data_IF_469927695570
#
_entry.id   IF_469927695570
#
_cell.length_a   1.000
_cell.length_b   1.000
_cell.length_c   1.000
_cell.angle_alpha   90.00
_cell.angle_beta   90.00
_cell.angle_gamma   90.00
#
_symmetry.space_group_name_H-M   'P 1'
#
loop_
_entity.id
_entity.type
_entity.pdbx_description
1 polymer ?
#
# COMPACT_ATOMS: atom_id res chain seq x y z
N UNK A 1 -24.74 15.44 -5.85
CA UNK A 1 -23.39 15.57 -5.16
C UNK A 1 -22.40 14.95 -5.62
N UNK A 2 -21.13 15.64 -5.96
CA UNK A 2 -20.13 15.43 -6.36
C UNK A 2 -19.91 13.88 -6.12
N UNK A 3 -19.21 12.97 -7.02
CA UNK A 3 -18.78 11.73 -6.47
C UNK A 3 -17.70 11.53 -7.21
N UNK A 4 -16.84 11.26 -6.28
CA UNK A 4 -15.27 10.53 -6.52
C UNK A 4 -15.35 9.08 -7.22
N UNK A 5 -14.87 8.76 -8.52
CA UNK A 5 -14.67 7.42 -9.33
C UNK A 5 -13.33 6.75 -8.59
N UNK A 6 -12.63 6.05 -7.53
CA UNK A 6 -11.33 5.49 -7.42
C UNK A 6 -11.75 3.92 -7.99
N UNK A 7 -10.40 4.01 -8.74
CA UNK A 7 -10.10 2.70 -9.66
C UNK A 7 -9.54 1.68 -8.65
N UNK A 8 -9.47 0.74 -8.73
CA UNK A 8 -8.59 -0.64 -7.83
C UNK A 8 -8.21 -1.21 -8.62
N UNK A 9 -6.99 -1.55 -9.06
CA UNK A 9 -6.21 -2.80 -9.67
C UNK A 9 -6.47 -4.26 -9.40
N UNK A 10 -6.97 -5.18 -10.10
CA UNK A 10 -7.38 -5.91 -9.73
C UNK A 10 -6.76 -7.19 -10.75
N UNK A 11 -5.76 -8.00 -10.79
CA UNK A 11 -4.87 -8.29 -11.89
C UNK A 11 -3.54 -9.02 -10.90
N UNK A 12 -3.41 -10.36 -12.17
CA UNK A 12 -2.10 -10.86 -12.06
C UNK A 12 -1.30 -10.34 -10.91
N UNK A 13 -0.56 -10.98 -10.00
CA UNK A 13 -0.11 -10.17 -8.63
C UNK A 13 -0.58 -9.47 -8.12
N UNK A 14 -1.50 -9.00 -7.67
CA UNK A 14 -3.01 -8.99 -6.23
C UNK A 14 -3.29 -9.81 -5.49
N UNK A 15 -2.64 -9.28 -3.83
CA UNK A 15 -2.89 -9.88 -2.84
C UNK A 15 -4.61 -10.06 -2.87
N UNK A 16 -5.41 -10.94 -2.42
CA UNK A 16 -6.72 -11.40 -2.77
C UNK A 16 -7.27 -10.76 -1.15
N UNK A 17 -7.00 -10.84 -0.06
CA UNK A 17 -7.36 -10.77 1.02
C UNK A 17 -7.13 -8.55 1.33
N UNK A 18 -6.23 -8.02 0.75
CA UNK A 18 -6.09 -6.79 0.74
C UNK A 18 -7.01 -6.04 -0.35
N UNK A 19 -7.54 -6.60 -1.75
CA UNK A 19 -8.18 -6.34 -2.59
C UNK A 19 -9.51 -6.54 -2.19
N UNK A 20 -9.95 -7.62 -1.86
CA UNK A 20 -11.57 -7.71 -0.99
C UNK A 20 -11.59 -7.08 0.61
N UNK A 21 -10.39 -7.10 1.29
CA UNK A 21 -10.62 -5.66 2.10
C UNK A 21 -10.56 -4.19 1.41
N UNK A 22 -9.89 -3.79 0.92
CA UNK A 22 -10.46 -2.60 -0.36
C UNK A 22 -11.51 -2.10 -0.52
N UNK A 23 -12.31 -3.69 -1.39
CA UNK A 23 -13.93 -2.91 -1.19
C UNK A 23 -15.00 -3.13 -0.43
N UNK A 24 -14.54 -4.48 0.45
CA UNK A 24 -15.49 -3.89 1.92
C UNK A 24 -15.47 -2.85 2.85
N UNK A 25 -14.23 -2.18 2.95
CA UNK A 25 -14.32 -1.13 3.84
C UNK A 25 -13.83 0.16 3.61
N UNK A 26 -13.40 0.35 2.19
CA UNK A 26 -12.07 1.06 2.10
C UNK A 26 -13.28 2.76 2.05
N UNK A 27 -14.85 2.50 1.59
CA UNK A 27 -15.44 3.68 1.52
C UNK A 27 -15.77 3.82 2.68
N UNK A 28 -16.26 3.39 3.36
CA UNK A 28 -16.61 3.01 5.01
C UNK A 28 -15.86 3.86 5.96
N UNK A 29 -14.63 3.58 5.90
CA UNK A 29 -13.50 4.37 6.50
C UNK A 29 -12.98 5.29 5.44
N UNK A 30 -13.16 5.90 4.36
CA UNK A 30 -12.58 7.29 3.89
C UNK A 30 -14.02 8.47 3.86
N UNK A 31 -15.04 7.75 3.72
CA UNK A 31 -16.68 8.76 3.86
C UNK A 31 -16.25 9.30 5.39
N UNK A 32 -15.75 9.37 6.24
CA UNK A 32 -16.33 10.36 6.81
C UNK A 32 -15.54 11.45 7.29
N UNK A 33 -14.39 11.59 6.17
CA UNK A 33 -13.81 12.22 6.06
C UNK A 33 -13.58 13.42 4.83
N UNK A 34 -14.55 12.95 3.71
CA UNK A 34 -15.37 13.62 2.53
C UNK A 34 -16.71 14.14 2.46
N UNK A 35 -16.76 15.05 2.25
CA UNK A 35 -17.85 15.66 1.60
C UNK A 35 -18.66 15.02 -0.02
N UNK A 36 -17.76 13.95 -0.06
CA UNK A 36 -18.49 13.59 -1.77
C UNK A 36 -18.88 12.07 -1.46
N UNK A 37 -19.44 11.36 -2.26
CA UNK A 37 -19.87 10.51 -2.56
C UNK A 37 -18.50 9.51 -2.92
N UNK A 38 -18.48 8.17 -2.78
CA UNK A 38 -17.18 7.57 -2.98
C UNK A 38 -17.87 6.49 -3.99
N UNK A 39 -17.46 5.83 -4.96
CA UNK A 39 -17.52 4.42 -5.74
C UNK A 39 -16.31 3.89 -5.72
N UNK A 40 -16.11 2.83 -6.18
CA UNK A 40 -15.26 1.91 -5.68
C UNK A 40 -15.16 0.94 -7.29
N UNK A 41 -14.07 1.22 -8.19
CA UNK A 41 -14.35 0.00 -9.63
C UNK A 41 -13.06 -0.77 -8.99
N UNK A 42 -13.28 -2.17 -9.67
CA UNK A 42 -12.55 -2.91 -10.33
C UNK A 42 -11.43 -2.62 -11.69
N UNK A 43 -10.17 -2.32 -11.74
CA UNK A 43 -9.73 -2.42 -12.72
C UNK A 43 -8.37 -3.61 -13.37
N UNK A 44 -8.30 -3.48 -14.16
CA UNK A 44 -7.14 -4.44 -14.63
C UNK A 44 -6.44 -3.98 -15.61
N UNK A 45 -4.93 -5.02 -15.87
CA UNK A 45 -4.07 -4.27 -16.92
C UNK A 45 -4.68 -3.85 -18.44
N UNK A 46 -5.35 -4.78 -18.82
CA UNK A 46 -6.09 -4.23 -20.35
C UNK A 46 -6.83 -2.79 -20.29
N UNK A 47 -7.55 -2.92 -19.66
CA UNK A 47 -8.41 -1.91 -19.17
C UNK A 47 -7.44 -0.34 -18.92
N UNK A 48 -6.53 -0.59 -18.30
CA UNK A 48 -5.18 0.65 -18.08
C UNK A 48 -4.97 0.79 -19.44
N UNK A 49 -3.88 -0.46 -20.14
CA UNK A 49 -3.48 0.09 -21.55
C UNK A 49 -4.61 0.46 -22.58
N UNK A 50 -5.66 0.22 -22.38
CA UNK A 50 -7.12 0.64 -23.47
C UNK A 50 -7.22 2.22 -23.01
N UNK A 51 -6.21 2.75 -21.87
CA UNK A 51 -6.71 4.08 -20.97
C UNK A 51 -8.08 4.45 -20.62
N UNK A 52 -8.61 3.30 -20.21
CA UNK A 52 -10.34 3.78 -19.06
C UNK A 52 -10.17 4.48 -18.04
N UNK A 53 -8.57 4.74 -17.54
CA UNK A 53 -8.25 5.40 -16.41
C UNK A 53 -8.69 6.77 -16.62
N UNK A 54 -8.48 7.66 -17.61
CA UNK A 54 -8.98 8.89 -18.06
C UNK A 54 -10.30 8.38 -18.98
N UNK A 55 -10.96 7.75 -19.44
CA UNK A 55 -12.16 8.11 -20.44
C UNK A 55 -13.31 7.48 -19.99
N UNK A 56 -13.18 6.69 -18.80
CA UNK A 56 -13.79 7.21 -17.75
C UNK A 56 -14.16 7.96 -16.74
N UNK A 57 -13.07 8.93 -16.48
CA UNK A 57 -12.85 9.90 -15.50
C UNK A 57 -12.58 9.18 -14.01
N UNK A 58 -11.97 8.70 -13.91
CA UNK A 58 -11.44 8.28 -12.85
C UNK A 58 -10.72 9.24 -11.86
N UNK A 59 -10.68 9.40 -10.43
CA UNK A 59 -10.45 10.31 -9.84
C UNK A 59 -8.63 9.57 -9.05
N UNK A 60 -8.70 8.13 -8.64
CA UNK A 60 -7.87 7.92 -8.14
C UNK A 60 -7.76 6.53 -8.44
N UNK A 61 -6.20 6.19 -8.20
CA UNK A 61 -6.13 4.66 -9.08
C UNK A 61 -5.04 3.92 -7.66
N UNK A 62 -6.08 2.50 -7.44
CA UNK A 62 -5.52 2.26 -6.27
C UNK A 62 -4.54 0.62 -6.54
N UNK A 63 -3.68 0.66 -6.33
CA UNK A 63 -2.64 -0.79 -6.30
C UNK A 63 -2.60 -1.06 -5.31
N UNK A 64 -3.28 -2.30 -4.71
CA UNK A 64 -2.71 -2.99 -3.54
C UNK A 64 -1.22 -3.81 -3.52
N UNK A 65 -1.31 -4.15 -2.24
CA UNK A 65 -0.30 -5.68 -2.05
C UNK A 65 -0.77 -6.38 -2.83
N UNK A 66 1.28 -7.47 -2.79
CA UNK A 66 1.21 -8.83 -3.28
C UNK A 66 2.22 -9.04 -3.87
N UNK A 67 2.45 -9.20 -5.24
CA UNK A 67 4.15 -9.32 -6.45
C UNK A 67 3.75 -8.53 -7.22
N UNK A 68 5.00 -7.56 -7.18
CA UNK A 68 4.67 -6.16 -8.05
C UNK A 68 5.30 -6.85 -9.66
N UNK A 69 6.21 -7.82 -9.42
CA UNK A 69 6.66 -8.00 -10.92
C UNK A 69 5.95 -8.32 -12.12
N UNK A 70 4.97 -9.60 -11.35
CA UNK A 70 3.30 -9.48 -12.66
C UNK A 70 3.12 -7.75 -12.85
N UNK A 71 2.98 -7.01 -12.25
CA UNK A 71 2.44 -5.37 -12.23
C UNK A 71 3.61 -4.91 -13.40
N UNK A 72 4.78 -4.82 -13.32
CA UNK A 72 5.64 -4.59 -14.11
C UNK A 72 5.76 -5.22 -15.64
N UNK A 73 5.52 -6.65 -15.43
CA UNK A 73 5.12 -7.51 -16.97
C UNK A 73 4.03 -7.15 -17.74
N UNK A 74 2.48 -6.66 -17.60
CA UNK A 74 1.36 -5.85 -17.68
C UNK A 74 1.33 -4.82 -17.97
N UNK A 75 2.29 -3.99 -17.15
CA UNK A 75 2.03 -1.96 -17.44
C UNK A 75 2.99 -1.71 -17.61
N UNK A 76 4.37 -2.23 -17.67
CA UNK A 76 5.56 -1.73 -18.95
C UNK A 76 5.41 -1.51 -19.92
N UNK A 77 6.11 0.09 -20.71
CA UNK A 77 5.54 0.69 -21.46
C UNK A 77 4.05 1.67 -21.61
N UNK A 78 2.96 1.25 -22.55
CA UNK A 78 1.62 1.90 -22.90
C UNK A 78 0.75 1.88 -21.33
N UNK A 79 0.34 0.66 -20.58
CA UNK A 79 0.29 0.91 -19.10
C UNK A 79 0.69 1.99 -18.34
N UNK A 80 2.01 2.45 -17.86
CA UNK A 80 2.63 2.98 -17.33
C UNK A 80 2.57 4.51 -17.47
N UNK A 81 2.59 4.28 -18.80
CA UNK A 81 2.55 5.78 -19.76
C UNK A 81 1.16 6.17 -19.38
N UNK A 82 -0.08 5.53 -19.28
CA UNK A 82 -1.35 5.69 -19.71
C UNK A 82 -1.61 6.09 -17.91
N UNK A 83 -0.83 5.65 -17.01
CA UNK A 83 -1.12 5.45 -15.17
C UNK A 83 0.20 6.94 -14.82
N UNK A 84 0.67 7.30 -15.42
CA UNK A 84 1.55 8.39 -15.52
C UNK A 84 0.48 9.96 -15.78
N UNK A 85 0.26 9.68 -17.00
CA UNK A 85 -0.82 10.59 -17.62
C UNK A 85 -2.24 10.80 -16.82
N UNK A 86 -2.78 9.78 -16.43
CA UNK A 86 -3.35 9.87 -15.81
C UNK A 86 -3.11 10.81 -14.04
N UNK A 87 -2.08 10.32 -13.39
CA UNK A 87 -1.29 10.89 -12.14
C UNK A 87 -1.03 12.59 -12.49
N UNK A 88 -0.28 13.05 -13.88
CA UNK A 88 -0.21 13.98 -14.34
C UNK A 88 -0.95 14.94 -14.24
N UNK A 89 -2.56 14.60 -14.79
CA UNK A 89 -3.50 15.46 -14.53
C UNK A 89 -4.35 16.30 -13.04
N UNK A 90 -3.50 15.76 -12.86
CA UNK A 90 -4.25 16.04 -11.53
C UNK A 90 -5.39 14.89 -10.58
N UNK A 91 -4.89 13.80 -10.46
CA UNK A 91 -5.51 12.25 -9.80
C UNK A 91 -4.29 12.35 -9.01
N UNK A 92 -5.11 11.26 -7.90
CA UNK A 92 -4.09 10.24 -6.99
C UNK A 92 -3.65 9.05 -7.07
N UNK A 93 -2.67 8.51 -6.92
CA UNK A 93 -2.25 7.63 -7.13
C UNK A 93 -1.88 6.80 -5.70
N UNK A 94 -2.15 5.69 -5.00
CA UNK A 94 -2.00 4.84 -3.56
C UNK A 94 -1.65 3.76 -3.99
N UNK A 95 -0.22 3.66 -3.51
CA UNK A 95 0.30 2.25 -3.72
C UNK A 95 0.18 1.73 -1.92
N UNK A 96 -0.10 0.24 -1.81
CA UNK A 96 -0.01 -0.13 -1.00
C UNK A 96 0.79 -1.65 -0.67
N UNK A 97 2.11 -1.43 -0.07
CA UNK A 97 2.84 -2.83 -0.02
C UNK A 97 3.61 -3.15 -1.48
N UNK A 98 3.01 -4.17 -2.07
CA UNK A 98 3.47 -4.34 -3.89
C UNK A 98 3.51 -2.64 -4.24
N UNK A 99 2.19 -2.38 -4.55
CA UNK A 99 1.90 -1.28 -5.29
C UNK A 99 3.12 0.14 -4.74
N UNK A 100 3.03 -0.40 -3.82
CA UNK A 100 4.33 1.29 -3.10
C UNK A 100 5.52 0.53 -3.43
N UNK A 101 6.20 -0.74 -3.93
CA UNK A 101 8.07 -0.37 -4.53
C UNK A 101 7.03 -0.60 -5.82
N UNK A 102 6.14 -0.96 -6.35
CA UNK A 102 5.84 -0.68 -8.09
C UNK A 102 6.06 1.19 -8.25
N UNK A 103 5.71 2.05 -7.42
CA UNK A 103 5.57 3.27 -7.51
C UNK A 103 6.97 3.43 -7.08
N UNK A 104 7.96 3.32 -6.66
CA UNK A 104 9.31 3.48 -6.50
C UNK A 104 10.00 3.52 -7.94
N UNK A 105 10.89 4.43 -7.59
CA UNK A 105 12.08 4.26 -8.86
C UNK A 105 12.84 3.05 -9.06
N UNK A 106 13.18 2.14 -8.15
CA UNK A 106 14.10 1.28 -7.73
C UNK A 106 13.35 0.15 -6.68
N UNK A 107 13.53 -1.08 -6.56
CA UNK A 107 13.14 -1.96 -5.26
C UNK A 107 14.13 -2.44 -5.11
N UNK A 108 14.15 -3.01 -3.73
CA UNK A 108 15.51 -4.18 -3.08
C UNK A 108 14.54 -4.61 -2.06
N UNK A 109 13.80 -5.82 -2.54
CA UNK A 109 13.37 -6.25 -1.06
C UNK A 109 14.01 -7.99 -1.51
N UNK A 110 14.09 -8.43 -0.15
CA UNK A 110 14.72 -9.79 0.49
C UNK A 110 13.41 -10.73 0.75
N UNK A 111 13.54 -11.21 0.61
CA UNK A 111 12.34 -13.05 0.93
C UNK A 111 13.44 -14.25 1.25
N UNK A 112 12.26 -15.25 1.53
CA UNK A 112 13.08 -16.53 2.23
C UNK A 112 11.96 -16.97 1.62
N UNK A 113 12.22 -18.35 0.57
CA UNK A 113 11.25 -19.46 0.26
C UNK A 113 11.91 -20.31 1.55
N UNK A 114 10.86 -20.58 2.20
CA UNK A 114 11.28 -22.00 3.03
C UNK A 114 10.78 -23.25 2.84
N UNK A 115 10.44 -23.83 1.21
CA UNK A 115 10.63 -25.20 0.81
C UNK A 115 11.90 -25.12 0.38
N UNK A 116 12.87 -23.92 -0.21
CA UNK A 116 14.02 -24.70 -0.54
C UNK A 116 15.40 -24.02 0.78
N UNK A 117 14.68 -23.10 1.28
CA UNK A 117 15.61 -22.85 2.65
C UNK A 117 16.29 -21.78 2.33
N UNK A 118 16.08 -20.50 1.56
CA UNK A 118 17.02 -20.22 0.83
C UNK A 118 16.51 -18.60 1.01
N UNK A 119 17.78 -17.67 0.95
CA UNK A 119 17.00 -16.36 0.45
C UNK A 119 16.90 -16.23 -0.96
N UNK A 120 16.09 -15.25 -1.48
CA UNK A 120 15.84 -14.23 -2.81
C UNK A 120 15.40 -13.16 -2.66
N UNK A 121 16.21 -12.59 -3.61
CA UNK A 121 16.05 -10.84 -3.83
C UNK A 121 15.28 -10.71 -5.00
N UNK A 122 14.62 -9.51 -4.68
CA UNK A 122 13.85 -9.03 -6.09
C UNK A 122 14.67 -7.86 -6.03
N UNK A 123 15.81 -7.18 -7.12
CA UNK A 123 16.32 -5.98 -7.21
C UNK A 123 16.22 -5.84 -8.50
N UNK A 124 15.95 -4.29 -8.48
CA UNK A 124 16.03 -3.64 -10.04
C UNK A 124 14.94 -2.14 -9.72
N UNK A 125 14.92 -1.63 -11.45
CA UNK A 125 14.37 -0.41 -11.75
C UNK A 125 12.87 -1.01 -11.44
N UNK A 126 11.62 -0.03 -11.45
CA UNK A 126 10.14 -0.01 -12.13
C UNK A 126 9.99 0.92 -12.94
N UNK A 127 9.40 0.84 -13.96
CA UNK A 127 9.14 1.96 -14.55
C UNK A 127 7.84 3.17 -14.61
N UNK A 128 7.52 2.95 -13.13
CA UNK A 128 6.56 4.05 -13.15
C UNK A 128 6.74 4.92 -12.42
N UNK A 129 7.50 4.32 -11.63
CA UNK A 129 8.99 5.57 -10.73
C UNK A 129 8.10 6.42 -10.46
N UNK A 130 6.53 6.87 -9.65
CA UNK A 130 6.65 8.16 -9.17
C UNK A 130 7.58 8.71 -7.85
N UNK A 131 8.21 7.90 -7.08
CA UNK A 131 9.28 8.51 -6.03
C UNK A 131 10.51 8.03 -6.68
N UNK A 132 11.19 9.61 -6.59
CA UNK A 132 12.57 9.35 -7.12
C UNK A 132 13.22 8.66 -5.80
N UNK A 133 13.64 7.63 -5.99
CA UNK A 133 14.22 6.46 -4.62
C UNK A 133 13.59 5.48 -4.55
N UNK A 134 14.50 4.31 -3.89
CA UNK A 134 14.48 3.00 -3.43
C UNK A 134 13.48 2.58 -2.08
N UNK A 135 12.53 1.51 -2.68
CA UNK A 135 11.44 0.92 -1.77
C UNK A 135 12.56 0.18 -1.27
N UNK A 136 12.50 -0.45 -0.04
CA UNK A 136 13.51 -1.33 0.60
C UNK A 136 12.80 -2.18 1.66
N UNK A 137 12.99 -3.62 1.22
CA UNK A 137 11.95 -4.40 2.26
C UNK A 137 12.51 -5.82 2.32
N UNK A 138 12.34 -7.06 2.81
CA UNK A 138 11.13 -6.83 3.95
C UNK A 138 11.96 -6.24 5.21
N UNK A 139 11.39 -5.90 6.20
CA UNK A 139 12.05 -5.27 7.01
C UNK A 139 11.78 -6.49 8.63
N UNK A 140 13.16 -6.68 8.14
CA UNK A 140 13.81 -8.55 9.48
C UNK A 140 13.27 -8.02 10.79
N UNK A 141 13.18 -6.39 11.14
CA UNK A 141 13.72 -6.30 12.47
C UNK A 141 12.41 -6.34 13.01
N UNK A 142 11.06 -6.35 12.67
CA UNK A 142 9.74 -6.57 13.40
C UNK A 142 9.26 -8.40 13.53
N UNK A 143 10.14 -8.64 12.49
CA UNK A 143 9.55 -10.63 12.60
C UNK A 143 10.90 -11.03 13.18
N UNK A 144 11.22 -11.05 14.29
CA UNK A 144 12.80 -11.50 15.22
C UNK A 144 13.38 -11.99 13.96
N UNK A 145 13.91 -11.66 13.46
CA UNK A 145 14.85 -11.18 12.29
C UNK A 145 14.93 -12.03 10.36
N UNK A 146 13.69 -12.76 10.58
CA UNK A 146 12.95 -13.13 9.75
C UNK A 146 12.63 -12.71 8.46
N UNK A 147 12.82 -12.85 7.25
CA UNK A 147 13.00 -12.24 5.86
C UNK A 147 11.36 -12.62 6.02
N UNK A 148 10.91 -12.15 4.72
CA UNK A 148 9.00 -12.23 4.44
C UNK A 148 9.59 -14.10 3.98
N UNK A 149 8.19 -14.28 4.06
CA UNK A 149 7.52 -16.03 3.66
C UNK A 149 6.14 -15.61 3.71
N UNK A 150 5.54 -16.50 3.46
CA UNK A 150 3.92 -16.42 3.11
C UNK A 150 3.71 -17.08 4.65
N UNK A 151 4.19 -16.98 5.36
CA UNK A 151 3.78 -17.60 6.73
C UNK A 151 3.44 -16.39 8.17
N UNK A 152 2.53 -17.07 8.91
CA UNK A 152 2.13 -16.06 10.16
C UNK A 152 3.68 -15.61 11.08
N UNK A 153 4.73 -16.42 10.54
CA UNK A 153 5.95 -15.66 11.54
C UNK A 153 6.58 -14.46 10.82
N UNK A 154 6.11 -14.83 9.86
CA UNK A 154 6.54 -13.24 9.03
C UNK A 154 5.79 -11.79 9.10
N UNK A 155 4.59 -12.20 9.65
CA UNK A 155 3.82 -11.11 9.70
C UNK A 155 4.02 -10.18 11.20
N UNK A 156 4.05 -9.34 11.32
CA UNK A 156 3.97 -8.62 12.86
C UNK A 156 2.65 -7.07 12.32
N UNK A 157 2.28 -6.75 13.95
CA UNK A 157 1.54 -5.67 14.26
C UNK A 157 3.34 -4.45 14.73
N UNK A 158 2.76 -3.35 14.08
CA UNK A 158 4.13 -2.40 13.62
C UNK A 158 3.40 -1.05 14.69
N UNK A 159 4.07 -0.25 15.09
CA UNK A 159 3.66 0.96 16.04
C UNK A 159 4.32 2.13 15.02
N UNK A 160 4.17 2.95 14.15
CA UNK A 160 4.19 3.94 13.24
C UNK A 160 4.33 4.95 14.20
N UNK A 161 5.06 6.34 13.96
CA UNK A 161 5.67 7.41 14.27
C UNK A 161 5.20 8.78 13.59
N UNK A 162 4.79 10.01 13.76
CA UNK A 162 4.36 11.11 13.24
C UNK A 162 5.36 12.24 14.25
N UNK A 163 6.39 13.21 13.33
CA UNK A 163 6.74 14.10 14.27
C UNK A 163 7.74 13.57 15.43
N UNK A 164 8.50 12.45 15.32
CA UNK A 164 9.07 11.68 16.52
C UNK A 164 8.48 11.41 17.66
N UNK A 165 6.88 11.71 17.19
CA UNK A 165 5.51 11.15 18.39
C UNK A 165 4.97 9.84 18.07
N UNK A 166 5.17 8.47 18.85
CA UNK A 166 4.96 7.19 18.40
C UNK A 166 3.24 7.84 18.12
N UNK A 167 2.53 6.93 17.05
CA UNK A 167 0.53 6.78 17.28
C UNK A 167 0.49 5.66 17.96
N UNK A 168 -0.93 6.06 18.78
CA UNK A 168 -1.31 5.19 19.34
C UNK A 168 -2.38 4.37 18.52
N UNK A 169 -1.80 3.45 17.64
CA UNK A 169 -2.67 2.83 16.55
C UNK A 169 -1.89 1.90 15.91
N UNK A 170 -2.45 0.38 16.21
CA UNK A 170 -1.50 -0.79 15.27
C UNK A 170 -1.80 -0.54 13.83
N UNK A 171 -0.42 -0.80 13.40
CA UNK A 171 -0.62 -1.46 11.50
C UNK A 171 -0.12 -2.72 11.25
N UNK A 172 -0.98 -3.25 10.43
CA UNK A 172 -0.24 -4.50 9.88
C UNK A 172 0.58 -4.42 9.35
N UNK A 173 1.97 -5.20 9.41
CA UNK A 173 2.87 -5.55 8.80
C UNK A 173 3.23 -6.80 7.96
N UNK A 174 3.19 -7.06 6.91
CA UNK A 174 3.89 -8.12 6.27
C UNK A 174 4.62 -7.72 4.61
N UNK A 175 5.86 -7.85 4.59
CA UNK A 175 6.93 -7.40 3.60
C UNK A 175 6.62 -6.14 2.96
N UNK A 176 6.25 -5.32 3.74
CA UNK A 176 6.18 -3.75 3.72
C UNK A 176 7.47 -3.31 3.22
N UNK A 177 8.01 -2.48 2.47
CA UNK A 177 8.99 -1.16 2.10
C UNK A 177 8.97 -0.14 3.45
N UNK A 178 10.07 0.29 3.70
CA UNK A 178 10.50 1.60 3.46
C UNK A 178 10.99 2.19 2.76
N UNK A 179 11.27 3.52 2.44
CA UNK A 179 11.54 4.36 1.44
C UNK A 179 13.35 5.18 1.86
N UNK A 180 13.86 5.28 0.75
CA UNK A 180 15.22 6.16 0.73
C UNK A 180 15.40 6.85 -0.71
N UNK A 181 15.02 7.98 -0.62
CA UNK A 181 15.18 9.20 -1.26
C UNK A 181 16.56 9.38 -2.07
N UNK A 182 16.54 9.66 -3.42
CA UNK A 182 17.64 9.74 -4.31
C UNK A 182 17.99 11.26 -3.61
N UNK A 183 19.48 11.56 -4.19
CA UNK A 183 19.92 12.68 -3.79
C UNK A 183 19.02 13.94 -4.40
N UNK A 184 18.35 14.54 -3.81
CA UNK A 184 17.41 15.72 -4.30
C UNK A 184 16.02 15.65 -4.12
N UNK A 185 15.84 14.22 -4.24
CA UNK A 185 14.04 13.81 -4.39
C UNK A 185 13.57 14.13 -2.94
N UNK A 186 12.32 15.67 -3.20
CA UNK A 186 11.39 15.88 -2.39
C UNK A 186 10.68 14.64 -1.86
N UNK A 187 10.20 14.52 -0.96
CA UNK A 187 8.97 13.66 -0.37
C UNK A 187 8.52 13.91 0.95
N UNK A 188 7.33 13.91 1.24
CA UNK A 188 6.24 14.48 2.64
C UNK A 188 6.50 12.98 3.35
N UNK A 189 7.01 12.71 4.34
CA UNK A 189 6.89 11.22 4.80
C UNK A 189 6.18 11.98 5.89
N UNK A 190 5.17 11.02 5.90
CA UNK A 190 3.84 11.08 6.58
C UNK A 190 3.93 10.31 8.03
N UNK A 191 4.72 8.92 7.63
CA UNK A 191 4.68 8.20 9.12
C UNK A 191 6.33 7.26 8.81
N UNK A 192 6.89 7.24 10.04
CA UNK A 192 8.13 6.81 9.84
C UNK A 192 7.37 4.94 11.28
N UNK A 193 8.68 4.40 10.15
CA UNK A 193 8.80 3.10 11.07
C UNK A 193 10.32 3.33 12.56
N UNK A 194 9.59 3.66 13.58
CA UNK A 194 10.84 3.15 14.43
C UNK A 194 11.23 2.52 15.29
N UNK A 195 12.55 2.42 14.76
CA UNK A 195 13.66 1.18 15.13
C UNK A 195 14.44 1.46 15.69
N UNK A 196 13.98 1.35 17.18
CA UNK A 196 14.17 1.88 19.07
C UNK A 196 16.14 0.88 19.12
N UNK A 197 16.07 0.26 19.12
CA UNK A 197 17.73 -0.50 18.98
C UNK A 197 18.64 0.20 18.52
N UNK A 198 18.61 0.48 16.78
CA UNK A 198 19.27 1.56 16.12
C UNK A 198 19.18 3.22 16.08
N UNK A 199 18.64 3.49 16.81
CA UNK A 199 17.74 5.05 17.22
C UNK A 199 17.47 5.41 15.23
N UNK A 200 16.77 4.45 14.34
CA UNK A 200 16.69 5.23 12.98
C UNK A 200 14.90 5.37 13.15
N UNK A 201 14.61 5.86 12.37
CA UNK A 201 13.44 6.14 12.16
C UNK A 201 13.29 6.41 10.22
N UNK A 202 12.81 5.20 9.67
CA UNK A 202 12.66 5.02 8.75
C UNK A 202 11.22 5.10 8.11
N UNK A 203 11.16 5.98 6.79
CA UNK A 203 10.12 6.27 6.27
C UNK A 203 9.26 5.37 6.03
N UNK A 204 7.56 4.74 6.30
CA UNK A 204 6.61 4.14 6.23
C UNK A 204 5.71 4.30 5.27
N UNK A 205 5.42 5.89 5.60
CA UNK A 205 4.24 6.22 4.47
C UNK A 205 4.59 7.67 3.93
N UNK A 206 4.66 7.73 2.89
CA UNK A 206 5.53 8.56 1.92
C UNK A 206 4.31 9.40 1.38
N UNK A 207 4.13 10.49 0.80
CA UNK A 207 3.31 11.30 -0.28
C UNK A 207 3.99 12.18 -0.93
N UNK A 208 3.72 12.69 -2.40
CA UNK A 208 4.55 13.58 -2.97
C UNK A 208 3.57 13.82 -4.53
N UNK A 209 4.52 14.93 -5.45
CA UNK A 209 3.71 15.38 -6.36
C UNK A 209 4.21 14.57 -7.57
N UNK A 210 3.02 14.29 -8.97
CA UNK A 210 3.58 13.80 -9.97
C UNK A 210 2.93 15.01 -11.32
N UNK A 211 3.12 15.91 -11.73
CA UNK A 211 3.08 17.07 -12.52
C UNK A 211 1.79 17.61 -11.73
N UNK A 212 0.39 17.42 -12.29
CA UNK A 212 -0.52 18.28 -11.41
C UNK A 212 -0.92 17.37 -10.00
N UNK A 213 -1.11 16.14 -10.44
CA UNK A 213 -1.12 15.03 -9.48
C UNK A 213 -0.60 14.97 -7.89
N UNK A 214 -0.80 13.47 -7.50
CA UNK A 214 -0.29 13.53 -6.46
C UNK A 214 -0.21 11.56 -6.01
N UNK A 215 0.96 11.20 -5.12
CA UNK A 215 0.73 10.53 -4.87
C UNK A 215 1.19 9.70 -3.78
N UNK A 216 0.41 9.05 -2.74
CA UNK A 216 0.51 8.17 -1.49
C UNK A 216 1.23 6.76 -1.69
N UNK A 217 2.46 6.73 -0.86
CA UNK A 217 2.72 4.91 -1.09
C UNK A 217 2.94 4.33 0.52
N UNK A 218 2.43 3.71 0.78
CA UNK A 218 2.26 3.18 1.95
C UNK A 218 3.15 1.74 2.29
N UNK A 219 4.20 1.31 3.31
CA UNK A 219 4.85 0.01 3.08
C UNK A 219 3.72 -0.58 4.36
N UNK A 220 2.91 -0.02 5.16
CA UNK A 220 1.73 -0.73 6.01
C UNK A 220 0.39 -1.25 5.37
N UNK A 221 -0.16 -2.42 5.42
CA UNK A 221 -1.12 -2.70 5.02
C UNK A 221 -2.22 -2.02 5.99
N UNK A 222 -2.96 -0.04 5.78
CA UNK A 222 -3.59 0.57 6.07
C UNK A 222 -5.21 -0.10 5.73
N UNK A 223 -5.20 -0.61 4.47
CA UNK A 223 -6.50 -1.46 3.92
C UNK A 223 -7.35 -2.23 4.57
N UNK A 224 -6.47 -3.29 5.38
CA UNK A 224 -7.10 -4.70 5.85
C UNK A 224 -8.77 -4.36 6.28
N UNK A 225 -9.58 -5.43 6.33
CA UNK A 225 -10.72 -5.52 6.79
C UNK A 225 -10.50 -6.40 7.86
N UNK A 226 -11.55 -6.09 9.04
CA UNK A 226 -11.58 -7.51 10.23
C UNK A 226 -12.27 -8.51 9.74
N UNK A 227 -13.59 -7.77 8.87
CA UNK A 227 -14.45 -9.15 8.29
C UNK A 227 -13.74 -9.97 7.73
N UNK A 228 -13.25 -9.53 6.45
CA UNK A 228 -12.74 -10.19 5.12
C UNK A 228 -11.45 -11.03 5.89
N UNK A 229 -10.57 -10.23 6.89
CA UNK A 229 -9.29 -11.66 7.46
C UNK A 229 -10.54 -12.67 8.22
N UNK A 230 -11.16 -12.32 9.00
CA UNK A 230 -12.05 -13.48 9.46
C UNK A 230 -12.33 -14.62 8.34
N UNK A 231 -12.84 -14.55 7.40
CA UNK A 231 -13.44 -15.33 7.13
C UNK A 231 -12.40 -15.96 6.14
N UNK A 232 -11.26 -15.32 5.33
CA UNK A 232 -9.98 -15.61 4.70
C UNK A 232 -9.00 -15.94 5.32
N UNK A 233 -8.52 -15.97 6.20
CA UNK A 233 -7.56 -15.94 7.36
C UNK A 233 -8.33 -17.39 8.38
N UNK A 234 -8.87 -16.70 9.30
CA UNK A 234 -8.92 -17.48 10.65
C UNK A 234 -9.66 -18.41 10.66
N UNK A 235 -10.91 -18.26 9.98
CA UNK A 235 -11.92 -19.09 9.86
C UNK A 235 -11.65 -20.61 8.76
N UNK A 236 -10.16 -20.53 8.42
CA UNK A 236 -9.57 -21.63 7.11
C UNK A 236 -8.41 -22.26 7.81
N UNK A 237 -7.87 -21.68 9.16
CA UNK A 237 -6.90 -22.16 10.27
C UNK A 237 -7.45 -23.43 10.90
N UNK A 238 -6.74 -24.83 10.59
CA UNK A 238 -6.75 -25.46 11.61
C UNK A 238 -5.81 -25.66 12.31
N UNK A 239 -4.78 -25.10 12.41
CA UNK A 239 -3.83 -25.35 13.58
C UNK A 239 -3.75 -24.31 14.60
N UNK A 240 -3.93 -24.83 15.70
CA UNK A 240 -4.21 -23.97 17.32
C UNK A 240 -3.03 -23.12 17.00
N UNK A 241 -1.99 -23.29 17.01
CA UNK A 241 -0.93 -21.98 17.35
C UNK A 241 -1.17 -21.46 16.48
N UNK A 242 -1.20 -21.31 15.33
CA UNK A 242 -1.14 -20.29 14.40
C UNK A 242 -2.37 -19.57 14.10
N UNK A 243 -3.88 -20.07 14.41
CA UNK A 243 -5.05 -19.57 15.13
C UNK A 243 -4.77 -18.32 16.35
N UNK A 244 -4.76 -19.01 17.07
CA UNK A 244 -3.63 -17.76 18.04
C UNK A 244 -3.57 -16.59 17.63
N UNK A 245 -2.13 -17.02 16.94
CA UNK A 245 -1.23 -15.82 16.48
C UNK A 245 -1.87 -15.02 15.58
N UNK A 246 -2.69 -15.69 14.43
CA UNK A 246 -3.65 -15.00 13.84
C UNK A 246 -4.98 -14.55 14.27
N UNK A 247 -5.68 -15.02 15.60
CA UNK A 247 -6.27 -14.20 16.03
C UNK A 247 -6.07 -12.99 16.75
N UNK A 248 -4.90 -12.52 17.46
CA UNK A 248 -4.41 -11.64 17.58
C UNK A 248 -3.97 -10.60 16.91
N UNK A 249 -3.49 -10.42 15.84
CA UNK A 249 -3.83 -9.82 14.66
C UNK A 249 -5.12 -9.44 14.46
N UNK A 250 -5.99 -10.10 14.41
CA UNK A 250 -7.56 -9.97 13.84
C UNK A 250 -7.97 -8.77 14.79
N UNK A 251 -7.71 -8.70 16.08
CA UNK A 251 -8.34 -7.78 17.11
C UNK A 251 -7.46 -6.67 17.00
N UNK A 252 -6.59 -6.37 16.56
CA UNK A 252 -5.68 -5.28 15.82
C UNK A 252 -6.60 -4.44 14.78
N UNK A 253 -6.93 -5.58 13.67
CA UNK A 253 -7.72 -5.29 12.79
C UNK A 253 -9.24 -4.60 13.35
N UNK A 254 -10.03 -5.17 14.51
CA UNK A 254 -11.11 -4.42 14.75
C UNK A 254 -11.28 -3.43 15.56
N UNK A 255 -9.77 -3.18 15.74
CA UNK A 255 -9.30 -1.34 16.32
C UNK A 255 -10.66 -0.23 15.52
N UNK A 256 -11.53 0.54 15.90
CA UNK A 256 -12.24 1.44 15.52
C UNK A 256 -10.90 2.68 14.81
N UNK A 257 -9.68 2.81 14.93
CA UNK A 257 -8.74 3.52 14.81
C UNK A 257 -7.72 2.75 13.76
N UNK A 258 -8.22 1.83 13.24
CA UNK A 258 -6.85 0.72 12.54
C UNK A 258 -7.09 1.75 11.39
N UNK A 259 -6.00 2.40 11.17
CA UNK A 259 -5.32 2.79 9.49
C UNK A 259 -6.11 4.23 9.47
N UNK A 260 -6.98 4.70 10.40
CA UNK A 260 -7.62 5.85 10.42
C UNK A 260 -6.51 6.90 9.89
N UNK A 261 -5.84 7.36 10.65
CA UNK A 261 -4.43 8.16 9.89
C UNK A 261 -4.03 8.71 8.84
N UNK A 262 -4.16 7.13 7.90
CA UNK A 262 -3.66 7.29 6.54
C UNK A 262 -4.97 7.41 5.89
N UNK A 263 -6.18 7.13 5.92
CA UNK A 263 -7.26 7.19 5.56
C UNK A 263 -7.51 8.56 5.61
N UNK A 264 -7.35 9.89 6.67
CA UNK A 264 -7.75 11.10 6.78
C UNK A 264 -6.23 11.57 5.74
N UNK A 265 -5.01 11.16 5.87
CA UNK A 265 -4.14 11.95 4.47
C UNK A 265 -4.60 11.41 3.52
N UNK A 266 -5.17 10.32 2.72
CA UNK A 266 -6.08 10.15 1.58
C UNK A 266 -6.84 11.01 1.28
N UNK A 267 -7.93 11.70 2.56
CA UNK A 267 -9.08 12.13 2.45
C UNK A 267 -8.24 13.88 1.86
N UNK A 268 -7.57 14.10 2.64
CA UNK A 268 -6.82 15.83 2.50
C UNK A 268 -6.35 15.62 1.14
N UNK A 269 -5.37 14.13 0.23
CA UNK A 269 -5.10 14.93 -1.33
C UNK A 269 -6.32 14.56 -1.75
N UNK A 270 -7.47 13.61 -2.01
CA UNK A 270 -8.19 13.65 -2.64
C UNK A 270 -9.34 14.99 -2.31
N UNK A 271 -9.28 15.70 -1.06
CA UNK A 271 -9.72 17.13 -1.60
C UNK A 271 -9.57 18.20 -2.29
N UNK A 272 -7.70 18.08 -2.12
CA UNK A 272 -6.90 18.92 -2.46
C UNK A 272 -7.23 19.06 -4.24
N UNK A 273 -6.98 17.79 -4.84
CA UNK A 273 -7.47 17.79 -6.02
C UNK A 273 -8.92 18.91 -6.49
N UNK A 274 -9.72 18.38 -5.77
CA UNK A 274 -11.33 19.25 -6.05
C UNK A 274 -10.98 20.38 -5.82
N UNK A 275 -10.24 20.99 -4.92
CA UNK A 275 -9.97 22.74 -4.90
C UNK A 275 -9.91 23.73 -5.60
N UNK A 276 -8.59 22.57 -6.97
CA UNK A 276 -8.09 23.19 -8.02
C UNK A 276 -9.00 23.03 -9.34
N UNK A 277 -10.35 23.17 -9.32
CA UNK A 277 -11.09 23.24 -10.28
C UNK A 277 -11.53 24.61 -10.25
#
# INVERSE_FOLDING_TARGET
MNTLKIAIYNDEGVGLIGYQSLLSSFVSKLQPFLSFSIQLYPINAQQIINNHLILENFDALIIGGGADLPYCQKLNGIGNQNIKNFIARGKLYIGICAGAYYGAKSVHFTGYDVKSGEKYNIIGERELRFFQGQAVGSIKEFTNNRYYDDSINSKAIVQLSSNNQPLFQPFYYHGGCYFIPDNNSEMDVLFYYPILKENKFLPAVISGKYGKGQYLLSGVHFELCDKVYQTEIIDKITDSIELKKEQSILNCLKQQNYGKVIYKDIAKLLDALNKGV
#
